data_IF_259350610242
#
_entry.id   IF_259350610242
#
_cell.length_a   1.000
_cell.length_b   1.000
_cell.length_c   1.000
_cell.angle_alpha   90.00
_cell.angle_beta   90.00
_cell.angle_gamma   90.00
#
_symmetry.space_group_name_H-M   'P 1'
#
loop_
_entity.id
_entity.type
_entity.pdbx_description
1 polymer ?
#
# COMPACT_ATOMS: atom_id res chain seq x y z
N UNK A 1 4.80 28.52 38.30
CA UNK A 1 6.27 29.50 37.61
C UNK A 1 7.17 28.12 37.16
N UNK A 2 7.72 27.93 35.76
CA UNK A 2 6.83 28.89 34.59
C UNK A 2 6.05 27.61 33.46
N UNK A 3 5.04 28.28 32.81
CA UNK A 3 4.65 28.01 31.46
C UNK A 3 5.46 28.32 30.20
N UNK A 4 5.85 27.48 29.52
CA UNK A 4 6.41 28.19 27.71
C UNK A 4 5.48 27.05 27.05
N UNK A 5 3.98 26.89 26.19
CA UNK A 5 3.96 27.40 25.09
C UNK A 5 4.41 26.44 24.20
N UNK A 6 3.07 25.54 23.98
CA UNK A 6 2.79 25.14 22.59
C UNK A 6 1.80 26.20 21.64
N UNK A 7 2.63 26.40 20.30
CA UNK A 7 1.51 27.49 19.23
C UNK A 7 2.43 26.83 17.99
N UNK A 8 1.74 26.87 17.36
CA UNK A 8 1.74 26.57 15.28
C UNK A 8 1.70 25.21 15.63
N UNK A 9 0.23 24.88 15.16
CA UNK A 9 0.01 24.51 13.51
C UNK A 9 -0.91 24.68 13.33
N UNK A 10 -1.32 25.94 12.31
CA UNK A 10 -2.51 26.24 11.82
C UNK A 10 -2.22 25.61 9.99
N UNK A 11 -3.29 25.08 10.19
CA UNK A 11 -3.87 24.40 8.29
C UNK A 11 -3.75 25.65 7.03
N UNK A 12 -3.11 25.18 6.19
CA UNK A 12 -3.13 25.58 4.72
C UNK A 12 -4.39 24.84 3.75
N UNK A 13 -5.34 25.47 3.36
CA UNK A 13 -6.21 25.11 2.47
C UNK A 13 -5.85 25.73 1.27
N UNK A 14 -5.63 24.97 0.23
CA UNK A 14 -4.67 25.48 -1.08
C UNK A 14 -6.17 25.99 -1.79
N UNK A 15 -5.92 27.27 -1.94
CA UNK A 15 -7.03 27.85 -2.80
C UNK A 15 -6.60 27.81 -4.08
N UNK A 16 -7.63 27.00 -4.90
CA UNK A 16 -7.25 26.97 -6.75
C UNK A 16 -7.79 28.00 -7.76
N UNK A 17 -6.77 28.57 -8.31
CA UNK A 17 -7.33 29.60 -9.40
C UNK A 17 -7.27 29.14 -10.69
N UNK A 18 -8.28 28.95 -11.47
CA UNK A 18 -8.14 28.92 -12.52
C UNK A 18 -7.83 29.54 -14.29
N UNK A 19 -7.01 29.48 -14.86
CA UNK A 19 -6.44 29.99 -16.14
C UNK A 19 -6.88 29.43 -17.53
N UNK A 20 -7.77 30.26 -18.46
CA UNK A 20 -8.24 29.56 -19.42
C UNK A 20 -7.73 28.92 -20.59
N UNK A 21 -8.63 28.10 -20.94
CA UNK A 21 -8.81 27.49 -22.33
C UNK A 21 -8.71 28.07 -23.92
N UNK A 22 -8.25 27.23 -24.37
CA UNK A 22 -7.25 27.56 -25.94
C UNK A 22 -8.00 26.63 -26.31
N UNK A 23 -8.20 26.50 -27.88
CA UNK A 23 -9.37 25.84 -28.98
C UNK A 23 -8.59 24.58 -29.46
N UNK A 24 -9.16 23.99 -30.39
CA UNK A 24 -9.46 22.64 -31.27
C UNK A 24 -8.68 22.83 -32.44
N UNK A 25 -7.78 22.64 -33.04
CA UNK A 25 -7.73 21.83 -34.17
C UNK A 25 -7.39 21.01 -35.33
N UNK A 26 -8.54 20.93 -36.02
CA UNK A 26 -8.22 19.01 -36.63
C UNK A 26 -7.10 19.60 -37.74
N UNK A 27 -6.79 17.94 -38.06
CA UNK A 27 -6.15 17.75 -39.31
C UNK A 27 -5.79 15.79 -39.92
N UNK A 28 -6.37 15.80 -40.99
CA UNK A 28 -6.41 14.43 -41.69
C UNK A 28 -5.20 14.46 -42.36
N UNK A 29 -4.49 12.79 -42.71
CA UNK A 29 -4.97 11.66 -42.77
C UNK A 29 -4.03 10.96 -43.76
N UNK A 30 -3.87 9.46 -43.71
CA UNK A 30 -2.36 8.83 -44.52
C UNK A 30 -2.30 7.71 -44.11
N UNK A 31 -2.01 6.44 -44.55
CA UNK A 31 -1.92 5.22 -44.35
C UNK A 31 -0.48 4.98 -44.75
N UNK A 32 0.23 3.77 -44.71
CA UNK A 32 0.30 2.42 -43.70
C UNK A 32 1.50 1.66 -44.46
N UNK A 33 1.23 0.55 -43.12
CA UNK A 33 2.45 -0.73 -43.46
C UNK A 33 2.13 -1.49 -42.33
N UNK A 34 1.71 -2.78 -42.85
CA UNK A 34 1.28 -3.56 -41.48
C UNK A 34 2.76 -4.78 -40.93
N UNK A 35 2.49 -4.47 -39.01
CA UNK A 35 3.30 -6.46 -39.19
C UNK A 35 3.08 -6.39 -37.43
N UNK A 36 2.68 -7.92 -37.37
CA UNK A 36 1.51 -8.65 -36.53
C UNK A 36 1.90 -8.35 -35.32
N UNK A 37 0.75 -7.72 -34.72
CA UNK A 37 0.68 -7.64 -33.19
C UNK A 37 -0.29 -8.97 -32.26
N UNK A 38 -0.52 -9.86 -31.90
CA UNK A 38 -1.42 -10.73 -31.07
C UNK A 38 -2.08 -9.59 -30.02
N UNK A 39 -3.48 -10.47 -30.12
CA UNK A 39 -4.69 -9.99 -30.03
C UNK A 39 -5.10 -9.18 -28.70
N UNK A 40 -5.63 -7.87 -28.60
CA UNK A 40 -6.11 -7.09 -27.77
C UNK A 40 -7.37 -7.43 -27.30
N UNK A 41 -7.07 -8.21 -25.88
CA UNK A 41 -8.43 -8.09 -24.84
C UNK A 41 -8.05 -7.42 -23.91
N UNK A 42 -9.44 -6.50 -23.94
CA UNK A 42 -9.75 -5.76 -22.62
C UNK A 42 -9.23 -5.39 -21.25
N UNK A 43 -8.15 -4.58 -21.12
CA UNK A 43 -8.31 -3.77 -20.24
C UNK A 43 -8.61 -2.11 -20.11
N UNK A 44 -9.68 -1.69 -19.79
CA UNK A 44 -10.25 -0.02 -19.71
C UNK A 44 -10.56 0.08 -18.06
N UNK A 45 -9.92 0.49 -17.33
CA UNK A 45 -9.59 1.38 -16.03
C UNK A 45 -8.69 2.24 -15.95
N UNK A 46 -8.39 3.20 -15.50
CA UNK A 46 -9.43 4.19 -14.83
C UNK A 46 -8.38 5.77 -15.63
N UNK A 47 -9.28 6.74 -16.02
CA UNK A 47 -9.36 7.95 -15.99
C UNK A 47 -9.71 8.55 -14.49
N UNK A 48 -9.11 9.69 -13.94
CA UNK A 48 -9.42 10.74 -13.20
C UNK A 48 -10.80 11.11 -12.71
N UNK A 49 -11.60 10.39 -11.44
CA UNK A 49 -12.94 11.30 -11.18
C UNK A 49 -12.19 12.82 -10.68
N UNK A 50 -12.73 14.03 -11.44
CA UNK A 50 -13.10 14.92 -10.81
C UNK A 50 -14.00 15.10 -9.68
N UNK A 51 -13.89 15.53 -8.44
CA UNK A 51 -14.69 16.07 -7.34
C UNK A 51 -15.46 14.53 -6.66
N UNK A 52 -15.09 13.95 -5.59
CA UNK A 52 -15.88 12.81 -4.95
C UNK A 52 -16.57 13.77 -3.63
N UNK A 53 -17.86 13.07 -4.46
CA UNK A 53 -19.20 13.69 -3.32
C UNK A 53 -19.07 13.39 -2.57
N UNK A 54 -18.71 13.34 -1.41
CA UNK A 54 -19.05 13.16 -0.34
C UNK A 54 -20.31 12.29 0.14
N UNK A 55 -20.23 11.24 0.63
CA UNK A 55 -21.02 10.06 0.53
C UNK A 55 -22.36 10.75 1.80
N UNK A 56 -23.30 10.09 1.74
CA UNK A 56 -23.99 10.56 2.38
C UNK A 56 -24.30 10.07 4.18
N UNK A 57 -24.73 10.63 4.89
CA UNK A 57 -24.75 10.13 6.36
C UNK A 57 -25.79 8.85 6.89
N UNK A 58 -24.99 7.67 7.41
CA UNK A 58 -25.15 6.49 7.50
C UNK A 58 -25.38 6.56 9.09
N UNK A 59 -26.22 7.50 9.58
CA UNK A 59 -26.79 6.66 11.04
C UNK A 59 -27.95 5.42 11.12
N UNK A 60 -27.03 4.29 11.07
CA UNK A 60 -27.69 3.14 10.93
C UNK A 60 -27.54 2.24 12.29
N UNK A 61 -28.50 1.60 12.72
CA UNK A 61 -29.04 1.13 14.42
C UNK A 61 -28.41 0.19 14.29
N UNK A 62 -26.86 -0.36 14.94
CA UNK A 62 -26.28 -1.20 14.83
C UNK A 62 -26.61 -1.49 16.02
N UNK A 63 -26.10 -3.04 16.03
CA UNK A 63 -25.43 -3.62 17.23
C UNK A 63 -23.32 -3.20 17.05
N UNK A 64 -22.53 -2.68 17.96
CA UNK A 64 -21.46 -2.00 17.70
C UNK A 64 -20.71 -2.29 16.81
N UNK A 65 -20.75 -1.40 15.89
CA UNK A 65 -19.30 -1.31 14.75
C UNK A 65 -18.40 -1.32 14.91
N UNK A 66 -17.42 -1.91 14.26
CA UNK A 66 -15.90 -2.09 14.59
C UNK A 66 -14.90 -2.23 13.32
N UNK A 67 -14.05 -1.75 12.95
CA UNK A 67 -12.99 -2.05 12.14
C UNK A 67 -12.51 -3.36 12.23
N UNK A 68 -12.52 -4.23 11.35
CA UNK A 68 -11.62 -5.28 10.93
C UNK A 68 -10.30 -4.74 10.50
N UNK A 69 -9.24 -5.53 10.67
CA UNK A 69 -7.61 -5.00 10.57
C UNK A 69 -7.05 -6.06 10.30
N UNK A 70 -6.78 -6.68 9.16
CA UNK A 70 -6.40 -7.28 8.44
C UNK A 70 -4.60 -7.01 8.44
N UNK A 71 -3.58 -8.02 9.47
CA UNK A 71 -2.34 -7.77 9.61
C UNK A 71 -1.25 -9.02 9.38
N UNK A 72 -0.35 -8.67 9.71
CA UNK A 72 0.94 -9.77 9.41
C UNK A 72 0.88 -10.64 11.25
N UNK A 73 0.68 -12.14 10.82
CA UNK A 73 0.63 -12.86 12.32
C UNK A 73 1.96 -12.23 13.58
N UNK A 74 1.29 -12.04 14.60
CA UNK A 74 2.58 -11.52 15.37
C UNK A 74 2.95 -10.34 15.66
N UNK A 75 1.95 -9.27 14.81
CA UNK A 75 1.74 -7.85 14.46
C UNK A 75 0.84 -7.13 14.78
N UNK A 76 -0.31 -7.33 15.67
CA UNK A 76 -1.46 -7.46 15.96
C UNK A 76 -1.31 -6.47 17.12
N UNK A 77 0.07 -6.56 17.40
CA UNK A 77 0.07 -5.50 19.02
C UNK A 77 0.54 -3.79 18.43
N UNK A 78 1.39 -3.63 17.20
CA UNK A 78 2.18 -3.08 16.39
C UNK A 78 0.51 -2.33 15.61
N UNK A 79 -0.41 -3.20 14.63
CA UNK A 79 -1.37 -2.33 14.22
C UNK A 79 -1.99 -2.09 15.69
N UNK A 80 -2.36 -2.34 16.42
CA UNK A 80 -3.36 -1.94 17.51
C UNK A 80 -2.80 -0.71 18.12
N UNK A 81 -1.46 -0.72 18.30
CA UNK A 81 -0.59 0.52 18.48
C UNK A 81 -0.91 1.86 18.11
N UNK A 82 -0.68 1.54 16.12
CA UNK A 82 -0.80 2.13 15.48
C UNK A 82 -2.38 2.80 14.99
N UNK A 83 -3.32 2.09 15.32
CA UNK A 83 -4.95 2.35 15.02
C UNK A 83 -5.14 3.32 16.60
N UNK A 84 -4.59 2.63 17.76
CA UNK A 84 -4.81 3.56 19.11
C UNK A 84 -4.01 5.03 18.89
N UNK A 85 -3.27 5.09 18.32
CA UNK A 85 -2.58 6.61 18.37
C UNK A 85 -3.23 7.38 17.27
N UNK A 86 -3.36 6.71 16.04
CA UNK A 86 -4.30 7.29 15.18
C UNK A 86 -5.89 8.01 15.68
N UNK A 87 -6.35 7.07 16.26
CA UNK A 87 -8.07 7.40 16.45
C UNK A 87 -7.85 8.62 17.73
N UNK A 88 -6.91 8.43 19.01
CA UNK A 88 -6.52 9.34 19.53
C UNK A 88 -6.30 10.76 18.27
N UNK A 89 -5.29 10.45 18.02
CA UNK A 89 -4.82 12.25 16.97
C UNK A 89 -6.37 12.69 16.06
N UNK A 90 -7.30 11.82 15.62
CA UNK A 90 -8.32 12.31 15.38
C UNK A 90 -9.70 12.51 16.54
N UNK A 91 -9.74 12.18 17.56
CA UNK A 91 -10.63 12.66 18.54
C UNK A 91 -11.51 11.29 18.58
N UNK A 92 -11.16 10.43 18.38
CA UNK A 92 -12.33 9.33 18.21
C UNK A 92 -11.73 8.65 19.25
N UNK A 93 -12.84 7.99 20.48
CA UNK A 93 -11.93 7.32 21.25
C UNK A 93 -12.21 5.26 20.61
N UNK A 94 -11.45 4.73 21.05
CA UNK A 94 -11.36 3.03 20.48
C UNK A 94 -10.29 2.36 21.11
N UNK A 95 -10.68 0.94 20.86
CA UNK A 95 -10.09 0.24 21.70
C UNK A 95 -9.51 -1.27 20.80
N UNK A 96 -8.25 -1.89 20.53
CA UNK A 96 -8.12 -2.45 19.92
C UNK A 96 -8.46 -4.10 20.88
N UNK A 97 -9.17 -5.15 20.27
CA UNK A 97 -9.34 -6.29 20.72
C UNK A 97 -8.11 -7.40 19.89
N UNK A 98 -7.10 -7.45 20.81
CA UNK A 98 -5.82 -8.31 19.91
C UNK A 98 -5.75 -10.29 20.08
N UNK A 99 -5.69 -10.90 19.66
CA UNK A 99 -4.99 -12.15 19.70
C UNK A 99 -3.78 -12.17 19.28
N UNK A 100 -2.60 -13.22 19.86
CA UNK A 100 -1.68 -13.06 19.20
C UNK A 100 -1.69 -14.40 18.27
N UNK A 101 -0.51 -14.05 17.04
CA UNK A 101 -1.35 -14.70 16.09
C UNK A 101 -2.79 -14.86 14.99
N UNK A 102 -3.79 -13.88 15.80
CA UNK A 102 -4.89 -13.90 15.10
C UNK A 102 -4.76 -13.07 13.36
N UNK A 103 -3.44 -13.03 12.94
CA UNK A 103 -3.27 -11.94 11.89
C UNK A 103 -4.38 -10.60 11.35
N UNK A 104 -5.48 -10.72 12.58
CA UNK A 104 -6.51 -9.62 12.81
C UNK A 104 -6.85 -9.06 13.98
N UNK A 105 -6.91 -7.67 13.87
CA UNK A 105 -7.20 -6.55 14.96
C UNK A 105 -8.75 -6.15 14.66
N UNK A 106 -9.51 -6.24 16.04
CA UNK A 106 -10.53 -5.95 15.91
C UNK A 106 -10.81 -4.66 16.67
N UNK A 107 -10.78 -3.46 15.98
CA UNK A 107 -11.08 -2.31 16.47
C UNK A 107 -11.87 -1.10 16.78
N UNK A 108 -12.35 -1.43 18.46
CA UNK A 108 -13.84 -1.35 18.57
C UNK A 108 -14.31 0.35 18.95
N UNK A 109 -14.52 0.80 19.07
CA UNK A 109 -15.28 2.31 19.18
C UNK A 109 -16.44 1.70 19.75
N UNK A 110 -16.38 2.70 21.28
CA UNK A 110 -17.47 2.57 21.61
C UNK A 110 -19.14 3.66 21.09
N UNK A 111 -18.93 4.27 20.57
CA UNK A 111 -20.17 5.40 20.30
C UNK A 111 -20.77 4.63 18.93
N UNK A 112 -21.57 4.85 18.58
CA UNK A 112 -22.72 3.85 17.16
C UNK A 112 -21.90 4.93 15.97
N UNK A 113 -21.54 4.37 15.10
CA UNK A 113 -20.92 4.95 13.82
C UNK A 113 -19.36 5.53 13.79
N UNK A 114 -19.00 5.67 15.12
CA UNK A 114 -17.68 6.10 15.46
C UNK A 114 -16.42 5.35 14.36
N UNK A 115 -16.60 4.04 14.40
CA UNK A 115 -15.83 3.21 13.83
C UNK A 115 -16.02 3.75 12.07
N UNK A 116 -17.70 4.10 11.71
CA UNK A 116 -16.98 4.35 10.18
C UNK A 116 -16.44 5.88 10.06
N UNK A 117 -17.25 7.30 10.79
CA UNK A 117 -16.30 8.04 10.84
C UNK A 117 -14.68 7.62 10.91
N UNK A 118 -14.38 7.04 11.78
CA UNK A 118 -12.81 6.82 12.16
C UNK A 118 -12.12 6.41 10.85
N UNK A 119 -12.75 5.73 9.85
CA UNK A 119 -12.62 5.14 9.00
C UNK A 119 -12.57 6.19 7.64
N UNK A 120 -13.39 7.08 7.79
CA UNK A 120 -13.36 8.44 6.86
C UNK A 120 -12.52 9.54 7.09
N UNK A 121 -12.22 9.93 8.29
CA UNK A 121 -10.80 10.86 8.79
C UNK A 121 -10.03 9.95 8.36
N UNK A 122 -9.57 8.95 8.66
CA UNK A 122 -7.66 8.54 8.42
C UNK A 122 -7.84 8.05 6.97
N UNK A 123 -6.70 8.23 6.56
CA UNK A 123 -6.15 7.71 5.10
C UNK A 123 -5.67 6.40 5.00
N UNK A 124 -6.31 5.44 4.67
CA UNK A 124 -5.62 4.16 4.53
C UNK A 124 -4.07 3.55 4.31
N UNK A 125 -3.87 4.77 3.55
CA UNK A 125 -2.15 4.43 3.45
C UNK A 125 -1.58 5.37 4.38
N UNK A 126 -2.09 6.22 5.03
CA UNK A 126 -0.59 6.46 6.22
C UNK A 126 -0.45 4.86 7.36
N UNK A 127 -1.22 3.77 7.07
CA UNK A 127 -1.29 2.57 8.05
C UNK A 127 -0.03 1.71 7.23
N UNK A 128 0.88 1.32 8.39
CA UNK A 128 1.93 0.80 8.22
C UNK A 128 2.00 -0.62 8.46
N UNK A 129 1.03 -0.79 9.60
CA UNK A 129 0.81 -2.47 10.00
C UNK A 129 -0.65 -3.11 9.52
N UNK A 130 -1.77 -2.64 9.06
CA UNK A 130 -3.09 -2.51 8.58
C UNK A 130 -2.63 -3.25 7.24
N UNK A 131 -2.52 -4.47 6.24
CA UNK A 131 -2.92 -4.52 5.17
C UNK A 131 -4.61 -4.70 4.55
N UNK A 132 -5.41 -4.35 5.22
CA UNK A 132 -6.55 -4.06 4.98
C UNK A 132 -7.50 -4.17 6.31
N UNK A 133 -8.59 -3.64 5.61
CA UNK A 133 -9.57 -3.15 6.92
C UNK A 133 -10.92 -3.09 5.90
N UNK A 134 -11.88 -3.07 7.22
CA UNK A 134 -13.48 -2.33 6.82
C UNK A 134 -14.23 -2.85 7.85
N UNK A 135 -15.11 -1.36 7.80
CA UNK A 135 -15.78 -1.16 8.96
C UNK A 135 -17.34 -2.21 8.78
N UNK A 136 -17.85 -2.61 10.00
CA UNK A 136 -19.04 -3.72 9.66
C UNK A 136 -18.96 -4.57 11.65
N UNK A 137 -19.50 -5.86 11.69
CA UNK A 137 -20.15 -6.13 12.63
C UNK A 137 -19.53 -7.73 12.35
N UNK A 138 -19.49 -8.32 13.54
CA UNK A 138 -19.37 -9.73 13.47
C UNK A 138 -20.68 -10.34 14.09
N UNK A 139 -20.92 -11.60 13.27
CA UNK A 139 -22.05 -12.80 13.39
C UNK A 139 -21.75 -13.57 13.78
N UNK A 140 -22.33 -14.58 14.55
CA UNK A 140 -22.21 -16.48 14.94
C UNK A 140 -23.68 -16.51 13.68
N UNK A 141 -23.23 -17.61 13.13
CA UNK A 141 -23.59 -18.17 11.81
C UNK A 141 -23.78 -19.07 12.29
N UNK A 142 -24.84 -20.35 11.93
CA UNK A 142 -25.54 -21.50 12.02
C UNK A 142 -24.48 -22.33 10.81
N UNK A 143 -24.16 -23.68 11.19
CA UNK A 143 -22.89 -24.28 9.71
C UNK A 143 -24.30 -24.46 8.96
N UNK A 144 -24.99 -25.17 8.94
CA UNK A 144 -26.30 -25.43 7.62
C UNK A 144 -26.76 -23.94 7.03
N UNK A 145 -26.54 -23.04 7.34
CA UNK A 145 -26.95 -21.74 6.52
C UNK A 145 -26.14 -20.40 7.54
N UNK A 146 -25.38 -20.29 6.22
CA UNK A 146 -24.18 -18.82 6.18
C UNK A 146 -24.87 -18.25 5.24
N UNK A 147 -25.59 -17.89 4.93
CA UNK A 147 -26.38 -17.09 3.72
C UNK A 147 -27.04 -16.38 3.72
N UNK A 148 -28.68 -16.73 4.77
CA UNK A 148 -29.74 -15.65 5.60
C UNK A 148 -28.84 -14.93 6.50
N UNK A 149 -27.82 -15.39 7.31
CA UNK A 149 -27.65 -14.00 8.49
C UNK A 149 -26.88 -12.99 7.20
N UNK A 150 -25.60 -13.33 6.59
CA UNK A 150 -25.21 -12.69 5.67
C UNK A 150 -25.91 -11.64 4.99
N UNK A 151 -27.14 -12.29 4.71
CA UNK A 151 -28.09 -11.32 3.45
C UNK A 151 -28.77 -10.62 4.39
N UNK A 152 -28.99 -10.60 5.81
CA UNK A 152 -30.01 -10.18 7.11
C UNK A 152 -28.74 -8.83 7.48
N UNK A 153 -27.70 -9.08 7.32
CA UNK A 153 -26.24 -7.96 8.03
C UNK A 153 -26.32 -7.04 6.47
N UNK A 154 -26.47 -6.99 5.20
CA UNK A 154 -26.39 -6.70 4.56
C UNK A 154 -27.40 -5.76 4.02
N UNK A 155 -28.75 -5.86 4.32
CA UNK A 155 -29.63 -5.37 4.78
C UNK A 155 -30.00 -3.74 4.95
N UNK A 156 -28.85 -3.82 6.30
CA UNK A 156 -28.04 -2.42 6.85
C UNK A 156 -27.54 -1.73 6.54
N UNK A 157 -26.98 -2.39 5.23
CA UNK A 157 -25.99 -2.10 4.72
C UNK A 157 -25.69 -0.75 3.58
N UNK A 158 -24.58 -0.47 2.99
CA UNK A 158 -24.54 -0.21 2.05
C UNK A 158 -24.22 -0.88 0.63
N UNK A 159 -25.46 -0.60 -0.70
CA UNK A 159 -25.09 -1.74 -1.38
C UNK A 159 -23.52 -1.50 -1.62
N UNK A 160 -22.91 -3.06 -2.55
CA UNK A 160 -21.33 -3.32 -2.52
C UNK A 160 -21.80 -3.31 -4.02
N UNK A 161 -20.24 -3.29 -4.59
CA UNK A 161 -19.73 -3.26 -6.00
C UNK A 161 -19.31 -5.06 -6.18
N UNK A 162 -18.71 -5.52 -5.19
CA UNK A 162 -18.16 -6.58 -5.37
C UNK A 162 -17.99 -7.47 -3.96
N UNK A 163 -18.04 -8.54 -3.64
CA UNK A 163 -18.18 -9.58 -2.84
C UNK A 163 -16.62 -10.05 -2.30
N UNK A 164 -16.02 -10.34 -1.38
CA UNK A 164 -15.08 -10.78 -0.83
C UNK A 164 -15.12 -11.06 -0.21
N UNK A 165 -14.64 -13.06 -0.13
CA UNK A 165 -14.51 -13.78 1.04
C UNK A 165 -12.88 -14.15 1.44
N UNK A 166 -12.96 -13.90 2.58
CA UNK A 166 -11.23 -13.67 3.41
C UNK A 166 -11.44 -14.57 4.68
N UNK A 167 -10.63 -14.54 4.81
CA UNK A 167 -9.81 -15.39 5.93
C UNK A 167 -8.70 -14.43 6.74
N UNK A 168 -8.16 -15.00 8.08
CA UNK A 168 -6.88 -14.53 8.40
C UNK A 168 -5.63 -15.10 7.62
N UNK A 169 -4.29 -14.38 7.31
CA UNK A 169 -3.42 -15.11 6.66
C UNK A 169 -2.99 -16.10 7.99
N UNK A 170 -3.60 -17.10 8.51
CA UNK A 170 -3.00 -18.14 9.41
C UNK A 170 -3.30 -19.49 8.68
N UNK A 171 -2.81 -19.97 9.66
CA UNK A 171 -2.60 -21.96 9.35
C UNK A 171 -4.18 -22.22 9.59
N UNK A 172 -4.68 -21.51 10.23
CA UNK A 172 -6.73 -21.49 10.43
C UNK A 172 -7.44 -21.34 9.81
N UNK A 173 -6.90 -19.79 9.03
CA UNK A 173 -7.71 -19.64 8.46
C UNK A 173 -7.56 -20.03 6.66
N UNK A 174 -6.46 -20.60 6.47
CA UNK A 174 -6.27 -21.64 5.70
C UNK A 174 -6.95 -23.18 5.18
N UNK A 175 -7.18 -23.60 6.96
CA UNK A 175 -8.17 -24.63 7.32
C UNK A 175 -9.57 -24.20 6.49
N UNK A 176 -9.77 -22.99 6.31
CA UNK A 176 -11.24 -22.71 5.70
C UNK A 176 -11.28 -22.49 4.35
N UNK A 177 -10.60 -23.01 3.81
CA UNK A 177 -10.53 -22.49 2.10
C UNK A 177 -11.18 -23.36 1.54
N UNK A 178 -11.79 -25.04 1.91
CA UNK A 178 -12.85 -25.37 1.38
C UNK A 178 -14.11 -24.99 1.61
N UNK A 179 -14.24 -24.23 3.03
CA UNK A 179 -15.59 -23.75 3.38
C UNK A 179 -15.97 -22.39 2.10
N UNK A 180 -14.66 -21.51 2.10
CA UNK A 180 -14.80 -20.39 1.53
C UNK A 180 -15.32 -20.46 -0.47
N UNK A 181 -14.09 -21.60 -0.34
CA UNK A 181 -14.77 -22.10 -1.90
C UNK A 181 -15.92 -22.49 -2.42
N UNK A 182 -16.28 -23.44 -1.67
CA UNK A 182 -17.97 -23.30 -1.90
C UNK A 182 -18.90 -22.80 -1.50
N UNK A 183 -18.45 -21.75 -0.35
CA UNK A 183 -19.59 -20.95 -0.34
C UNK A 183 -19.28 -19.53 -1.35
N UNK A 184 -18.54 -19.36 -2.29
CA UNK A 184 -18.28 -18.22 -2.95
C UNK A 184 -18.96 -18.20 -4.06
N UNK A 185 -19.43 -18.95 -5.00
CA UNK A 185 -20.46 -18.70 -5.71
C UNK A 185 -22.05 -18.93 -5.68
N UNK A 186 -22.38 -19.27 -4.38
CA UNK A 186 -23.66 -19.31 -3.79
C UNK A 186 -24.18 -18.37 -3.06
N UNK A 187 -23.45 -17.60 -2.30
CA UNK A 187 -23.09 -16.56 -1.93
C UNK A 187 -23.08 -15.34 -2.79
N UNK A 188 -22.53 -15.24 -3.80
CA UNK A 188 -22.13 -14.23 -4.92
C UNK A 188 -23.64 -13.96 -5.31
N UNK A 189 -24.37 -15.37 -5.53
CA UNK A 189 -25.56 -15.89 -6.34
C UNK A 189 -26.46 -15.00 -5.44
N UNK A 190 -26.71 -15.14 -4.85
CA UNK A 190 -27.68 -14.98 -3.41
C UNK A 190 -28.11 -13.06 -3.30
N UNK A 191 -26.19 -12.50 -3.07
CA UNK A 191 -26.69 -11.35 -2.45
C UNK A 191 -26.55 -10.53 -4.04
N UNK A 192 -26.45 -10.85 -5.19
CA UNK A 192 -26.84 -10.70 -6.52
C UNK A 192 -28.33 -10.63 -6.62
N UNK A 193 -28.84 -11.01 -6.58
CA UNK A 193 -30.87 -11.26 -6.88
C UNK A 193 -31.30 -10.37 -5.26
N UNK A 194 -31.00 -10.19 -4.67
CA UNK A 194 -31.12 -9.59 -3.69
C UNK A 194 -30.44 -8.41 -3.83
N UNK A 195 -29.63 -8.00 -4.50
CA UNK A 195 -29.15 -6.29 -5.23
C UNK A 195 -28.74 -5.69 -4.10
N UNK A 196 -28.17 -6.92 -3.21
CA UNK A 196 -26.79 -5.72 -2.07
C UNK A 196 -25.73 -6.04 -2.64
N UNK A 197 -25.25 -6.88 -3.73
CA UNK A 197 -24.38 -6.53 -4.50
C UNK A 197 -24.70 -6.22 -6.05
N UNK A 198 -24.06 -5.46 -6.54
CA UNK A 198 -24.26 -4.99 -7.96
C UNK A 198 -23.19 -3.99 -8.65
N UNK A 199 -22.37 -5.38 -9.44
CA UNK A 199 -21.14 -5.58 -9.97
C UNK A 199 -20.71 -4.33 -11.28
N UNK A 200 -22.25 -3.69 -11.61
CA UNK A 200 -22.25 -2.31 -12.61
C UNK A 200 -21.66 -1.32 -11.52
N UNK A 201 -22.03 -1.17 -10.28
CA UNK A 201 -21.65 0.12 -9.97
C UNK A 201 -20.56 0.02 -9.32
N UNK A 202 -19.21 0.54 -10.06
CA UNK A 202 -18.06 0.20 -9.40
C UNK A 202 -17.29 0.99 -8.47
N UNK A 203 -18.51 2.49 -8.45
CA UNK A 203 -18.10 3.32 -7.29
C UNK A 203 -18.53 2.92 -6.05
N UNK A 204 -19.56 2.23 -5.63
CA UNK A 204 -20.12 1.69 -4.74
C UNK A 204 -18.66 0.57 -3.72
N UNK A 205 -18.75 0.86 -2.50
CA UNK A 205 -18.20 -0.02 -1.21
C UNK A 205 -17.75 -1.28 -1.96
N UNK A 206 -17.05 -1.87 -1.49
CA UNK A 206 -16.97 -3.61 -1.39
C UNK A 206 -17.15 -4.47 -0.09
N UNK A 207 -17.97 -4.79 -0.19
CA UNK A 207 -18.33 -5.99 0.76
C UNK A 207 -17.01 -6.99 0.98
N UNK A 208 -16.83 -7.37 2.45
CA UNK A 208 -15.91 -8.09 2.77
C UNK A 208 -16.61 -8.75 3.67
N UNK A 209 -16.78 -10.11 3.63
CA UNK A 209 -17.08 -11.30 4.34
C UNK A 209 -16.02 -12.36 4.63
N UNK A 210 -15.37 -12.13 6.17
CA UNK A 210 -14.00 -12.89 6.49
C UNK A 210 -14.61 -14.02 7.75
N UNK A 211 -14.07 -14.46 7.54
CA UNK A 211 -14.38 -16.02 8.17
C UNK A 211 -12.93 -16.34 9.84
N UNK A 212 -13.49 -15.71 10.93
CA UNK A 212 -12.78 -16.34 12.09
C UNK A 212 -12.94 -17.74 12.24
N UNK A 213 -13.92 -18.72 11.68
CA UNK A 213 -14.37 -20.03 12.16
C UNK A 213 -15.69 -20.43 11.34
N UNK A 214 -16.53 -21.95 11.22
CA UNK A 214 -17.29 -22.21 10.38
C UNK A 214 -18.06 -21.28 10.78
N UNK A 215 -18.42 -21.20 11.91
CA UNK A 215 -19.76 -20.56 12.80
C UNK A 215 -19.97 -19.07 13.47
N UNK A 216 -18.21 -18.44 12.86
CA UNK A 216 -17.94 -17.24 13.12
C UNK A 216 -17.31 -16.17 12.03
N UNK A 217 -18.52 -14.88 11.82
CA UNK A 217 -18.09 -14.16 10.34
C UNK A 217 -18.21 -12.88 10.74
N UNK A 218 -17.43 -12.19 10.10
CA UNK A 218 -17.06 -10.63 10.09
C UNK A 218 -17.90 -10.18 8.63
N UNK A 219 -19.18 -9.18 8.69
CA UNK A 219 -19.73 -8.69 7.35
C UNK A 219 -19.52 -7.40 7.54
N UNK A 220 -18.60 -6.68 6.42
CA UNK A 220 -18.52 -5.10 6.55
C UNK A 220 -17.91 -4.73 5.54
N UNK A 221 -17.79 -3.42 5.28
CA UNK A 221 -17.52 -2.57 4.04
C UNK A 221 -16.57 -1.33 3.99
N UNK A 222 -15.65 -1.84 2.85
CA UNK A 222 -14.26 -0.74 2.49
C UNK A 222 -14.53 0.39 1.06
N UNK A 223 -13.95 1.07 0.97
CA UNK A 223 -14.32 1.97 -0.18
C UNK A 223 -12.82 1.86 -1.20
N UNK A 224 -13.35 2.03 -2.02
CA UNK A 224 -12.25 1.46 -2.87
C UNK A 224 -10.74 2.77 -3.11
N UNK A 225 -11.50 3.99 -2.70
CA UNK A 225 -10.47 4.84 -2.79
C UNK A 225 -9.51 5.12 -1.16
N UNK A 226 -10.09 4.74 -0.33
CA UNK A 226 -9.28 3.97 1.08
C UNK A 226 -9.38 3.09 1.38
N UNK A 227 -8.74 1.64 0.95
CA UNK A 227 -8.92 0.85 1.24
C UNK A 227 -7.19 -0.38 0.46
N UNK A 228 -6.55 -1.44 0.64
CA UNK A 228 -6.16 -1.97 -0.51
C UNK A 228 -6.95 -2.48 -1.49
N UNK A 229 -6.78 -2.56 -2.66
CA UNK A 229 -7.00 -3.26 -4.03
C UNK A 229 -6.97 -4.65 -3.62
N UNK A 230 -6.42 -4.71 -2.92
CA UNK A 230 -6.98 -6.73 -2.63
C UNK A 230 -7.47 -7.76 -2.04
N UNK A 231 -8.20 -8.28 -1.84
CA UNK A 231 -8.55 -8.99 -1.10
C UNK A 231 -7.16 -9.33 0.49
N UNK A 232 -7.83 -9.30 1.61
CA UNK A 232 -7.29 -9.53 2.68
C UNK A 232 -5.89 -8.12 2.55
N UNK A 233 -5.88 -7.50 1.71
CA UNK A 233 -4.85 -6.40 1.02
C UNK A 233 -3.33 -7.95 0.43
N UNK A 234 -3.84 -8.69 0.39
CA UNK A 234 -2.50 -9.50 -0.31
C UNK A 234 -2.38 -9.77 -1.80
N UNK A 235 -1.32 -9.00 -2.21
CA UNK A 235 -1.14 -9.13 -3.76
C UNK A 235 -0.99 -10.27 -3.99
N UNK A 236 -1.73 -10.98 -5.28
CA UNK A 236 -0.92 -12.88 -6.08
C UNK A 236 0.25 -12.06 -6.60
N UNK A 237 1.45 -12.56 -6.18
CA UNK A 237 2.56 -12.43 -7.03
C UNK A 237 3.10 -13.58 -7.18
N UNK A 238 3.87 -13.92 -8.84
CA UNK A 238 4.53 -15.45 -8.41
C UNK A 238 5.89 -15.12 -8.39
N UNK A 239 6.41 -15.74 -7.66
CA UNK A 239 8.51 -15.39 -8.16
C UNK A 239 8.61 -16.44 -9.36
N UNK A 240 9.38 -15.37 -10.24
CA UNK A 240 9.67 -15.64 -11.74
C UNK A 240 11.16 -16.84 -11.31
N UNK A 241 11.03 -17.57 -12.50
CA UNK A 241 11.93 -18.69 -12.16
C UNK A 241 13.33 -18.10 -12.36
N UNK A 242 13.47 -17.24 -13.14
CA UNK A 242 14.77 -16.47 -13.73
C UNK A 242 15.34 -15.55 -12.35
N UNK A 243 14.70 -15.23 -11.61
CA UNK A 243 15.08 -13.86 -10.22
C UNK A 243 16.32 -14.96 -9.76
N UNK A 244 17.24 -14.20 -9.69
CA UNK A 244 18.36 -14.97 -8.81
C UNK A 244 18.05 -14.92 -7.11
N UNK A 245 16.95 -14.25 -6.92
CA UNK A 245 16.20 -14.52 -5.40
C UNK A 245 14.81 -14.19 -5.40
N UNK A 246 14.10 -14.94 -4.30
CA UNK A 246 12.88 -14.35 -3.66
C UNK A 246 12.32 -13.28 -3.22
N UNK A 247 13.41 -12.42 -2.68
CA UNK A 247 13.75 -11.16 -2.57
C UNK A 247 13.34 -10.28 -3.66
N UNK A 248 12.73 -11.03 -4.75
CA UNK A 248 12.62 -9.81 -5.69
C UNK A 248 11.00 -9.20 -5.77
N UNK A 249 10.13 -10.54 -5.03
CA UNK A 249 9.16 -10.40 -5.00
C UNK A 249 8.41 -8.85 -3.96
N UNK A 250 9.51 -8.34 -3.24
CA UNK A 250 9.65 -7.11 -2.25
C UNK A 250 8.88 -6.09 -3.01
N UNK A 251 10.34 -5.31 -4.02
CA UNK A 251 9.92 -4.75 -4.56
C UNK A 251 9.20 -4.50 -5.44
N UNK A 252 9.06 -5.70 -6.29
CA UNK A 252 7.35 -5.51 -7.44
C UNK A 252 6.09 -5.58 -6.31
N UNK A 253 6.23 -5.80 -5.11
CA UNK A 253 4.72 -5.74 -4.45
C UNK A 253 5.13 -3.93 -3.69
N UNK A 254 6.05 -3.72 -3.12
CA UNK A 254 6.51 -2.14 -3.25
C UNK A 254 6.12 -1.25 -4.54
N UNK A 255 6.17 -1.19 -5.86
CA UNK A 255 5.71 -1.09 -6.65
C UNK A 255 3.85 -1.05 -7.11
N UNK A 256 3.59 -2.04 -6.70
CA UNK A 256 2.15 -2.25 -6.64
C UNK A 256 1.49 -1.45 -5.83
N UNK A 257 2.10 -1.02 -4.48
CA UNK A 257 1.41 -0.51 -3.74
C UNK A 257 1.80 0.91 -3.19
N UNK A 258 3.14 1.57 -3.68
CA UNK A 258 3.05 2.94 -4.39
C UNK A 258 2.92 3.58 -5.16
N UNK A 259 2.83 2.78 -6.06
CA UNK A 259 2.95 3.49 -7.29
C UNK A 259 1.52 3.39 -7.84
N UNK A 260 0.65 4.07 -8.47
CA UNK A 260 -0.68 3.96 -9.24
C UNK A 260 -0.20 3.06 -10.64
N UNK A 261 -0.65 2.14 -10.31
CA UNK A 261 -0.63 1.52 -11.82
C UNK A 261 -0.39 1.71 -13.59
N UNK A 262 -1.16 3.27 -13.47
CA UNK A 262 -1.55 4.64 -14.63
C UNK A 262 -0.17 5.39 -14.76
N UNK A 263 0.81 5.35 -13.60
CA UNK A 263 1.85 6.22 -13.43
C UNK A 263 3.20 5.13 -13.77
N UNK A 264 3.42 4.01 -14.38
CA UNK A 264 4.22 3.09 -14.47
C UNK A 264 4.88 3.28 -15.66
N UNK A 265 4.60 3.44 -16.59
CA UNK A 265 5.41 3.99 -17.83
C UNK A 265 6.16 5.16 -17.93
N UNK A 266 5.57 5.89 -16.67
CA UNK A 266 6.17 7.64 -16.29
C UNK A 266 6.95 7.03 -15.50
N UNK A 267 7.29 6.37 -14.75
CA UNK A 267 8.01 6.85 -12.90
C UNK A 267 8.97 5.13 -12.90
N UNK A 268 8.33 4.21 -13.77
CA UNK A 268 8.89 3.30 -14.09
C UNK A 268 9.58 2.86 -15.43
N UNK A 269 9.78 4.00 -15.92
CA UNK A 269 10.43 3.87 -17.34
C UNK A 269 11.69 3.35 -17.91
N UNK A 270 11.40 3.01 -19.17
CA UNK A 270 12.81 2.38 -19.88
C UNK A 270 13.46 3.21 -19.86
N UNK A 271 14.67 2.62 -20.18
CA UNK A 271 16.03 3.62 -19.95
C UNK A 271 16.49 3.99 -18.76
N UNK A 272 15.60 4.13 -17.47
CA UNK A 272 15.90 5.33 -16.28
C UNK A 272 17.08 4.13 -15.64
N UNK A 273 17.86 5.23 -14.76
CA UNK A 273 19.07 4.95 -14.14
C UNK A 273 19.12 4.46 -12.87
N UNK A 274 19.28 3.74 -12.03
CA UNK A 274 18.92 2.93 -10.77
C UNK A 274 20.26 2.72 -10.19
N UNK A 275 20.25 2.76 -8.71
CA UNK A 275 21.15 2.14 -8.12
C UNK A 275 20.58 1.10 -7.00
N UNK A 276 21.12 -0.02 -6.71
CA UNK A 276 20.85 -1.13 -5.74
C UNK A 276 21.64 -1.27 -5.07
N UNK A 277 21.58 -0.44 -3.77
CA UNK A 277 22.48 -0.68 -2.31
C UNK A 277 22.06 -2.20 -1.91
N UNK A 278 23.16 -3.14 -1.34
CA UNK A 278 23.22 -4.36 -1.04
C UNK A 278 22.55 -5.33 -2.16
N UNK A 279 23.09 -5.07 -2.92
CA UNK A 279 22.14 -5.67 -4.37
C UNK A 279 22.54 -7.20 -4.28
N UNK A 280 23.23 -7.60 -3.91
CA UNK A 280 23.99 -9.49 -4.59
C UNK A 280 22.85 -10.44 -3.51
N UNK A 281 22.47 -11.78 -4.97
CA UNK A 281 23.05 -11.48 -5.50
C UNK A 281 22.23 -11.35 -6.98
N UNK A 282 20.98 -10.17 -6.51
CA UNK A 282 20.59 -9.81 -7.14
C UNK A 282 18.65 -9.33 -7.59
N UNK A 283 18.63 -9.90 -6.68
CA UNK A 283 16.80 -9.82 -6.55
C UNK A 283 15.78 -8.90 -6.98
N UNK A 284 16.34 -7.64 -6.34
CA UNK A 284 16.00 -5.99 -6.74
C UNK A 284 16.48 -5.77 -8.26
N UNK A 285 17.71 -5.93 -8.40
CA UNK A 285 18.49 -5.56 -9.53
C UNK A 285 17.58 -5.99 -10.68
N UNK A 286 16.97 -7.44 -10.27
CA UNK A 286 16.43 -8.61 -11.27
C UNK A 286 15.04 -7.56 -11.92
N UNK A 287 13.99 -6.75 -10.79
CA UNK A 287 13.28 -6.14 -11.37
C UNK A 287 13.39 -4.78 -12.13
N UNK A 288 14.47 -3.79 -11.71
CA UNK A 288 15.20 -2.98 -12.34
C UNK A 288 15.52 -3.23 -13.56
N UNK A 289 16.10 -4.44 -14.19
CA UNK A 289 16.31 -4.75 -15.03
C UNK A 289 15.36 -4.86 -16.26
N UNK A 290 13.85 -5.73 -15.75
CA UNK A 290 13.09 -6.03 -16.40
C UNK A 290 12.07 -5.01 -16.67
N UNK A 291 12.64 -3.64 -15.89
CA UNK A 291 11.66 -2.42 -16.37
C UNK A 291 12.72 -1.72 -17.14
N UNK A 292 13.71 -2.09 -17.77
CA UNK A 292 14.75 -1.95 -18.86
C UNK A 292 15.69 -0.40 -18.38
N UNK A 293 15.86 -0.68 -16.92
CA UNK A 293 16.64 -0.03 -16.43
C UNK A 293 18.28 0.04 -16.74
N UNK A 294 18.85 1.27 -16.11
CA UNK A 294 20.62 0.52 -16.21
C UNK A 294 20.66 0.70 -14.61
N UNK A 295 21.36 -0.25 -13.78
CA UNK A 295 21.66 -0.47 -12.93
C UNK A 295 23.03 -0.56 -12.28
N UNK A 296 23.55 0.38 -11.55
CA UNK A 296 24.81 0.07 -10.73
C UNK A 296 23.90 -0.50 -9.46
N UNK A 297 24.92 -1.73 -9.73
CA UNK A 297 24.27 -2.56 -8.58
C UNK A 297 26.00 -2.39 -7.82
N UNK A 298 25.45 -2.38 -6.29
CA UNK A 298 26.62 -2.34 -5.00
C UNK A 298 26.76 -3.36 -4.27
N UNK A 299 27.45 -4.19 -4.17
CA UNK A 299 27.78 -5.42 -3.59
C UNK A 299 29.17 -5.84 -3.40
N UNK A 300 29.51 -6.09 -1.76
CA UNK A 300 30.71 -6.47 -2.15
C UNK A 300 30.53 -8.40 -2.83
N UNK A 301 29.58 -8.88 -2.51
CA UNK A 301 28.83 -10.42 -3.30
C UNK A 301 28.82 -10.15 -4.64
N UNK A 302 28.86 -11.43 -5.46
CA UNK A 302 29.13 -11.45 -6.57
C UNK A 302 27.47 -11.20 -7.24
N UNK A 303 27.04 -10.68 -8.46
CA UNK A 303 25.96 -10.41 -8.87
C UNK A 303 25.96 -11.52 -9.72
N UNK A 304 24.62 -11.97 -9.89
CA UNK A 304 24.17 -13.51 -10.59
C UNK A 304 24.64 -13.28 -11.83
N UNK A 305 25.52 -14.35 -12.60
CA UNK A 305 25.40 -14.22 -14.50
C UNK A 305 24.84 -14.30 -15.17
N UNK A 306 23.32 -14.23 -15.39
CA UNK A 306 22.39 -13.68 -15.71
C UNK A 306 22.10 -12.21 -16.23
N UNK A 307 21.90 -11.70 -14.76
CA UNK A 307 22.26 -10.29 -14.79
C UNK A 307 22.90 -9.49 -15.40
N UNK A 308 24.44 -9.91 -15.51
CA UNK A 308 25.55 -9.21 -15.94
C UNK A 308 25.58 -9.36 -17.45
N UNK A 309 24.91 -10.79 -17.77
CA UNK A 309 25.09 -11.00 -19.52
C UNK A 309 24.19 -10.04 -19.88
N UNK A 310 23.08 -9.53 -19.55
CA UNK A 310 21.73 -8.81 -19.84
C UNK A 310 22.64 -7.27 -19.97
N UNK A 311 23.79 -6.85 -20.06
CA UNK A 311 24.67 -5.98 -20.51
C UNK A 311 23.84 -4.34 -19.84
N UNK A 312 22.64 -4.57 -18.97
CA UNK A 312 22.56 -3.45 -18.07
C UNK A 312 23.11 -3.19 -16.89
N UNK A 313 23.81 -4.24 -16.63
CA UNK A 313 24.02 -3.84 -14.91
C UNK A 313 25.14 -3.57 -15.04
N UNK A 314 26.02 -2.50 -13.91
CA UNK A 314 27.40 -2.34 -13.67
C UNK A 314 26.90 -2.90 -12.29
N UNK A 315 28.25 -3.97 -12.25
CA UNK A 315 28.62 -4.20 -10.46
C UNK A 315 29.65 -3.37 -10.16
N UNK A 316 29.64 -2.86 -8.83
CA UNK A 316 30.54 -2.40 -7.86
C UNK A 316 30.75 -2.81 -7.24
N UNK A 317 32.12 -3.16 -6.81
CA UNK A 317 32.50 -4.26 -5.32
C UNK A 317 32.57 -2.71 -4.28
N UNK A 318 32.22 -2.46 -3.31
CA UNK A 318 31.88 -1.97 -2.09
C UNK A 318 30.89 -1.75 -0.93
N UNK A 319 30.92 -1.19 0.05
CA UNK A 319 29.65 -1.00 0.78
C UNK A 319 28.50 0.06 0.51
N UNK A 320 27.38 -0.35 0.22
CA UNK A 320 26.49 0.24 0.11
C UNK A 320 26.38 1.78 0.85
N UNK A 321 26.40 1.01 2.34
CA UNK A 321 26.14 2.72 3.13
C UNK A 321 27.58 3.94 2.64
N UNK A 322 28.52 3.63 1.98
CA UNK A 322 29.53 4.35 1.74
C UNK A 322 29.51 4.86 0.09
N UNK A 323 28.56 4.06 -0.57
CA UNK A 323 28.67 4.69 -1.99
C UNK A 323 27.89 5.93 -2.11
N UNK A 324 28.65 6.42 -3.01
CA UNK A 324 28.20 8.04 -3.40
C UNK A 324 28.29 7.80 -5.44
N UNK A 325 27.03 8.12 -5.89
CA UNK A 325 26.83 7.87 -7.77
C UNK A 325 27.30 8.91 -8.52
N UNK A 326 28.19 8.88 -9.24
CA UNK A 326 28.64 9.97 -10.17
C UNK A 326 27.77 10.83 -10.36
N UNK A 327 26.57 10.27 -10.91
CA UNK A 327 25.52 11.39 -10.73
C UNK A 327 24.22 11.14 -10.63
N UNK A 328 23.45 12.09 -10.20
CA UNK A 328 22.19 11.70 -9.75
C UNK A 328 21.31 10.64 -10.45
N UNK A 329 20.66 9.66 -9.93
CA UNK A 329 19.87 8.75 -10.63
C UNK A 329 18.37 9.09 -10.47
N UNK A 330 17.27 8.38 -10.89
CA UNK A 330 16.17 8.00 -10.81
C UNK A 330 15.66 7.06 -9.76
N UNK A 331 16.05 5.80 -9.79
CA UNK A 331 15.83 5.29 -8.34
C UNK A 331 17.20 4.77 -7.80
N UNK A 332 16.90 4.93 -6.47
CA UNK A 332 17.76 4.20 -5.14
C UNK A 332 16.24 3.32 -4.68
N UNK A 333 17.40 1.98 -4.32
CA UNK A 333 16.51 1.01 -4.28
C UNK A 333 17.57 0.00 -2.80
N UNK A 334 16.94 -0.04 -1.67
CA UNK A 334 17.90 -0.86 -0.95
C UNK A 334 17.21 -1.82 0.10
N UNK A 335 17.92 -3.13 0.41
CA UNK A 335 17.56 -4.01 1.10
C UNK A 335 18.28 -4.55 2.01
N UNK A 336 19.28 -3.88 1.94
CA UNK A 336 20.71 -4.18 3.45
C UNK A 336 19.88 -4.15 4.89
N UNK A 337 20.43 -5.95 5.20
CA UNK A 337 19.91 -6.23 6.51
C UNK A 337 21.02 -5.48 7.88
N UNK A 338 20.14 -4.52 8.30
CA UNK A 338 21.16 -3.57 9.33
C UNK A 338 20.00 -2.38 10.44
N UNK A 339 20.83 -2.03 11.12
CA UNK A 339 19.78 -1.29 11.82
C UNK A 339 18.76 -0.08 11.36
N UNK A 340 17.77 0.19 11.40
CA UNK A 340 16.94 1.07 10.68
C UNK A 340 17.21 2.33 10.79
N UNK A 341 17.74 2.72 12.24
CA UNK A 341 18.84 4.16 11.90
C UNK A 341 19.58 3.95 10.93
N UNK A 342 20.25 3.08 10.35
CA UNK A 342 21.29 3.58 9.11
C UNK A 342 20.64 3.73 8.12
N UNK A 343 19.60 2.72 7.57
CA UNK A 343 19.06 2.84 6.66
C UNK A 343 18.50 4.16 6.58
N UNK A 344 17.73 4.70 7.73
CA UNK A 344 16.86 5.86 7.47
C UNK A 344 18.05 7.14 7.20
N UNK A 345 19.38 6.94 8.06
CA UNK A 345 20.24 7.95 7.92
C UNK A 345 21.10 8.03 6.28
N UNK A 346 20.92 6.93 5.89
CA UNK A 346 21.27 6.68 3.87
C UNK A 346 20.39 7.39 3.60
N UNK A 347 19.01 7.13 3.68
CA UNK A 347 17.75 7.93 2.55
C UNK A 347 17.59 8.67 2.94
N UNK A 348 18.26 9.39 4.10
CA UNK A 348 17.52 11.32 4.21
C UNK A 348 19.06 12.00 3.57
N UNK A 349 20.53 10.82 3.74
CA UNK A 349 21.30 11.68 2.98
C UNK A 349 21.25 11.56 1.33
N UNK A 350 20.72 10.68 0.91
CA UNK A 350 20.64 10.66 -0.53
C UNK A 350 19.83 11.12 -1.29
N UNK A 351 18.32 11.57 -0.82
CA UNK A 351 17.62 12.89 -0.72
C UNK A 351 18.04 13.93 -0.94
N UNK A 352 18.66 14.22 0.32
CA UNK A 352 18.94 15.52 0.57
C UNK A 352 20.21 15.84 -0.08
N UNK A 353 20.82 14.76 -0.73
CA UNK A 353 21.93 15.61 -1.74
C UNK A 353 21.50 15.62 -3.02
N UNK A 354 20.11 15.23 -3.11
CA UNK A 354 19.66 15.04 -4.81
C UNK A 354 20.21 13.55 -5.51
N UNK A 355 20.64 12.78 -4.99
CA UNK A 355 21.42 11.81 -5.28
C UNK A 355 20.59 10.67 -6.36
N UNK A 356 18.96 10.47 -5.82
CA UNK A 356 18.01 9.70 -6.03
C UNK A 356 16.65 11.01 -6.84
N UNK A 357 15.85 10.49 -7.25
CA UNK A 357 14.39 11.02 -7.44
C UNK A 357 13.08 10.49 -6.46
N UNK A 358 13.51 9.18 -7.14
CA UNK A 358 12.98 8.18 -5.86
C UNK A 358 13.29 6.87 -5.26
N UNK A 359 13.09 6.63 -4.19
CA UNK A 359 13.51 5.66 -3.39
C UNK A 359 12.24 4.61 -2.95
N UNK A 360 13.23 3.37 -2.50
CA UNK A 360 12.23 2.15 -1.79
C UNK A 360 13.59 1.98 -1.46
N UNK A 361 13.50 1.93 0.33
CA UNK A 361 14.27 1.38 1.12
C UNK A 361 13.58 0.31 2.25
N UNK A 362 14.14 -1.04 2.55
CA UNK A 362 13.51 -1.51 3.99
C UNK A 362 14.10 -1.61 4.98
N UNK A 363 13.60 -1.14 6.12
CA UNK A 363 13.37 -1.16 7.65
C UNK A 363 13.78 -2.27 8.50
N UNK A 364 14.60 -2.78 8.62
CA UNK A 364 14.46 -3.90 9.52
C UNK A 364 13.94 -3.03 10.92
N UNK A 365 13.36 -4.80 11.60
CA UNK A 365 12.30 -4.20 12.45
C UNK A 365 13.27 -4.59 13.97
N UNK A 366 12.84 -4.03 15.03
CA UNK A 366 13.99 -4.79 16.17
C UNK A 366 12.72 -5.46 16.86
N UNK A 367 13.45 -5.75 18.12
CA UNK A 367 12.24 -7.39 19.02
C UNK A 367 11.19 -6.80 19.91
N UNK A 368 11.51 -4.94 19.79
CA UNK A 368 10.97 -4.81 20.73
C UNK A 368 10.10 -2.99 20.14
N UNK A 369 9.10 -2.41 20.58
CA UNK A 369 8.72 -1.19 20.12
C UNK A 369 9.09 -0.77 18.26
N UNK A 370 8.76 -2.12 17.81
CA UNK A 370 7.95 -1.97 16.30
C UNK A 370 8.28 -1.18 15.78
N UNK A 371 6.63 -0.78 15.64
CA UNK A 371 6.31 0.56 15.59
C UNK A 371 6.91 2.12 15.76
N UNK A 372 7.42 1.84 16.85
CA UNK A 372 7.91 3.18 17.38
C UNK A 372 9.34 3.63 17.03
N UNK A 373 9.84 2.44 16.42
CA UNK A 373 11.37 2.91 15.64
C UNK A 373 10.70 3.27 14.61
N UNK A 374 9.91 2.31 13.95
CA UNK A 374 9.67 2.75 12.31
C UNK A 374 9.14 4.63 12.55
N UNK A 375 8.02 4.67 13.41
CA UNK A 375 8.04 6.33 13.39
C UNK A 375 9.18 7.33 13.44
N UNK A 376 9.99 6.85 14.10
CA UNK A 376 11.37 7.62 14.25
C UNK A 376 12.36 7.37 13.24
N UNK A 377 12.42 6.45 12.35
CA UNK A 377 13.02 6.37 11.20
C UNK A 377 12.04 7.34 10.33
N UNK A 378 11.23 7.28 10.11
CA UNK A 378 10.01 8.27 9.32
C UNK A 378 10.51 9.57 9.35
N UNK A 379 10.19 10.07 11.02
CA UNK A 379 10.43 11.24 11.55
C UNK A 379 12.04 11.64 10.80
N UNK A 380 12.87 11.09 11.15
CA UNK A 380 13.77 11.20 10.86
C UNK A 380 14.02 11.62 9.66
N UNK A 381 13.93 11.11 8.21
CA UNK A 381 14.16 11.47 7.01
C UNK A 381 13.08 12.57 6.80
N UNK A 382 11.73 12.76 7.49
CA UNK A 382 11.08 13.77 7.11
C UNK A 382 11.71 15.42 7.61
N UNK A 383 12.16 15.22 8.94
CA UNK A 383 12.87 16.49 9.24
C UNK A 383 14.30 16.59 8.66
N UNK A 384 15.15 15.65 8.07
CA UNK A 384 15.95 16.08 6.98
C UNK A 384 15.49 16.69 5.66
N UNK A 385 14.44 16.37 5.29
CA UNK A 385 13.99 17.11 4.01
C UNK A 385 13.00 17.59 4.09
N UNK A 386 13.12 18.39 5.64
CA UNK A 386 12.29 20.05 5.90
C UNK A 386 13.57 21.18 6.00
N UNK A 387 14.43 20.21 6.59
CA UNK A 387 15.69 21.15 6.71
C UNK A 387 16.78 21.57 5.51
N UNK A 388 16.34 20.55 4.80
CA UNK A 388 17.03 20.81 3.28
C UNK A 388 16.00 21.67 2.57
N UNK A 389 14.50 21.85 2.46
CA UNK A 389 13.58 22.70 1.97
C UNK A 389 13.42 21.60 0.53
N UNK A 390 13.05 20.40 0.87
CA UNK A 390 12.61 19.70 -0.44
C UNK A 390 11.28 18.99 0.48
N UNK A 391 10.50 18.70 -0.75
CA UNK A 391 9.12 18.36 -1.04
C UNK A 391 8.86 17.33 -1.08
N UNK A 392 8.78 16.59 -0.26
CA UNK A 392 8.75 14.82 -0.87
C UNK A 392 7.44 14.00 -0.33
N UNK A 393 6.66 12.91 -0.70
CA UNK A 393 6.13 12.21 -0.13
C UNK A 393 6.88 10.93 0.24
N UNK A 394 6.25 10.48 1.35
CA UNK A 394 6.99 9.45 2.44
C UNK A 394 5.58 8.42 2.29
N UNK A 395 6.09 7.43 2.37
CA UNK A 395 4.63 6.42 2.43
C UNK A 395 5.75 4.74 2.56
N UNK A 396 5.05 4.05 4.07
CA UNK A 396 5.52 3.18 4.35
C UNK A 396 4.36 1.93 4.85
N UNK A 397 4.71 0.68 4.26
CA UNK A 397 3.94 -0.59 4.68
C UNK A 397 4.68 -1.67 5.18
N UNK A 398 4.14 -2.29 5.90
CA UNK A 398 4.32 -3.92 5.57
C UNK A 398 3.84 -4.50 4.70
N UNK A 399 4.79 -4.86 3.43
CA UNK A 399 4.28 -5.52 2.72
C UNK A 399 3.57 -7.43 3.30
N UNK A 400 2.88 -7.87 2.29
CA UNK A 400 3.27 -9.43 2.48
C UNK A 400 4.02 -9.78 2.06
N UNK A 401 5.29 -9.44 1.68
CA UNK A 401 6.46 -10.07 1.25
C UNK A 401 7.39 -9.75 2.45
N UNK A 402 7.34 -8.47 3.20
CA UNK A 402 7.72 -8.36 4.67
C UNK A 402 6.97 -9.65 5.33
N UNK A 403 9.11 -9.75 6.31
CA UNK A 403 8.33 -10.22 7.74
C UNK A 403 8.81 -8.94 8.64
N UNK A 404 10.12 -9.45 9.29
CA UNK A 404 10.45 -8.35 10.63
C UNK A 404 10.99 -7.12 9.95
N UNK A 405 10.64 -6.66 8.90
CA UNK A 405 10.59 -5.26 8.35
C UNK A 405 9.25 -4.27 7.84
N UNK A 406 9.64 -3.50 7.32
CA UNK A 406 8.43 -1.99 6.96
C UNK A 406 9.27 -1.77 5.07
N UNK A 407 8.91 -1.60 4.38
CA UNK A 407 9.08 -0.97 2.92
C UNK A 407 8.64 0.03 3.24
N UNK A 408 9.74 1.36 3.09
CA UNK A 408 9.31 2.75 2.90
C UNK A 408 9.43 3.40 1.24
N UNK A 409 8.63 4.26 0.96
CA UNK A 409 8.76 4.63 -0.63
C UNK A 409 9.17 6.24 -0.32
N UNK A 410 9.79 6.97 -0.96
CA UNK A 410 10.17 7.88 -1.05
C UNK A 410 10.08 9.03 -2.07
N UNK A 411 9.15 9.46 -2.69
CA UNK A 411 9.54 10.35 -3.77
C UNK A 411 9.26 12.21 -3.75
N UNK A 412 10.47 12.45 -3.95
CA UNK A 412 10.93 13.85 -4.38
C UNK A 412 9.64 14.47 -5.50
N UNK A 413 8.77 15.61 -5.21
CA UNK A 413 7.57 16.46 -5.75
C UNK A 413 8.51 17.84 -5.83
N UNK A 414 9.80 18.40 -5.30
CA UNK A 414 9.53 19.21 -5.64
C UNK A 414 11.23 19.56 -5.02
N UNK A 415 12.44 19.48 -5.24
CA UNK A 415 13.54 20.07 -4.54
C UNK A 415 13.65 21.66 -4.76
N UNK A 416 13.76 22.49 -3.38
CA UNK A 416 14.38 23.80 -3.62
C UNK A 416 14.98 24.27 -4.80
N UNK A 417 15.95 25.17 -4.10
CA UNK A 417 17.33 25.50 -4.73
C UNK A 417 17.90 24.76 -5.47
N UNK A 418 18.04 23.02 -5.27
CA UNK A 418 18.87 22.13 -6.08
C UNK A 418 18.04 21.43 -7.55
N UNK A 419 17.95 22.13 -8.62
CA UNK A 419 17.77 21.26 -9.88
C UNK A 419 17.80 19.61 -9.89
N UNK A 420 16.74 19.41 -9.57
CA UNK A 420 16.01 17.86 -9.93
C UNK A 420 16.23 17.59 -11.25
N UNK A 421 16.83 16.65 -12.03
CA UNK A 421 16.30 16.31 -13.45
C UNK A 421 14.79 16.39 -13.37
N UNK A 422 15.06 17.21 -14.88
CA UNK A 422 13.33 17.60 -15.37
C UNK A 422 12.93 15.89 -16.03
N UNK A 423 11.63 15.50 -15.45
CA UNK A 423 10.94 14.71 -16.70
C UNK A 423 11.17 15.10 -17.99
N UNK A 424 12.03 14.38 -18.65
CA UNK A 424 12.08 14.60 -20.16
C UNK A 424 11.78 13.10 -20.50
#
# INVERSE_FOLDING_TARGET
MHAASWKYFRGFSAIVTPLPSRERGRGRGGAGSANYLPPRDQCRWYSRPRGVKVAPDLSLGFAMQELLLHCRPGFESEAAAEMQELSAQKGIAGYPITRDGAAVVRFVCPEEGDAGRLMRKLDFRQLIFVRQWAVGTWLDVPAEDRISPIITACSKGPIASSVWLETADTNDGKALAALTKKLGRPLETALTKTRFVRPNKSDAPRLHVCFESGERLFVGWSWAGNSAPWPMGIPRLKVPREAPSRSTLKLEEAWHHFIPREEWDQRLAPGMTAVDLGAAPGGWTWQLVNRHMKVTAVDNGPMAKSLMDSGQVEHVEADGYMFKPKKPVQWLVCDIVDKPARSSAMLARWLTRGWCREAIVNFKLPMKQRYREVVQCLEHVQDALDEAGIRATIACKQLYTDREEVTCHVRIVHAGSYRVMSDH
#
